data_IF_415238023834
#
_entry.id   IF_415238023834
#
_cell.length_a   1.000
_cell.length_b   1.000
_cell.length_c   1.000
_cell.angle_alpha   90.00
_cell.angle_beta   90.00
_cell.angle_gamma   90.00
#
_symmetry.space_group_name_H-M   'P 1'
#
loop_
_entity.id
_entity.type
_entity.pdbx_description
1 polymer ?
#
# COMPACT_ATOMS: atom_id res chain seq x y z
N UNK A 1 23.18 50.49 -40.55
CA UNK A 1 22.46 50.58 -41.81
C UNK A 1 21.58 49.24 -40.87
N UNK A 2 20.38 48.83 -40.67
CA UNK A 2 20.07 47.58 -39.93
C UNK A 2 19.01 46.68 -41.09
N UNK A 3 19.87 45.88 -41.65
CA UNK A 3 19.26 44.56 -42.40
C UNK A 3 18.25 44.36 -41.46
N UNK A 4 16.86 44.64 -41.62
CA UNK A 4 15.96 43.57 -41.13
C UNK A 4 15.53 42.09 -42.35
N UNK A 5 15.92 41.52 -42.26
CA UNK A 5 15.83 40.38 -42.43
C UNK A 5 14.66 39.36 -42.36
N UNK A 6 14.01 39.92 -43.49
CA UNK A 6 12.22 38.95 -43.65
C UNK A 6 12.37 38.02 -43.16
N UNK A 7 11.76 37.12 -42.71
CA UNK A 7 11.46 35.63 -42.14
C UNK A 7 10.99 35.12 -43.56
N UNK A 8 11.74 34.24 -44.58
CA UNK A 8 11.30 33.32 -45.37
C UNK A 8 10.10 32.62 -45.43
N UNK A 9 9.18 32.52 -45.75
CA UNK A 9 8.00 31.30 -45.63
C UNK A 9 8.58 30.05 -45.92
N UNK A 10 9.84 29.66 -46.57
CA UNK A 10 10.35 28.40 -45.88
C UNK A 10 10.98 27.98 -45.15
N UNK A 11 11.54 29.07 -43.94
CA UNK A 11 12.09 29.25 -42.97
C UNK A 11 11.17 28.89 -41.64
N UNK A 12 9.92 29.06 -42.06
CA UNK A 12 8.31 28.82 -41.13
C UNK A 12 8.36 27.35 -41.32
N UNK A 13 8.36 26.54 -42.37
CA UNK A 13 7.81 25.61 -42.76
C UNK A 13 8.90 24.65 -42.77
N UNK A 14 9.78 24.79 -42.82
CA UNK A 14 11.43 23.83 -41.94
C UNK A 14 11.00 23.93 -40.41
N UNK A 15 11.01 24.93 -39.73
CA UNK A 15 11.28 25.43 -38.19
C UNK A 15 9.54 24.29 -37.57
N UNK A 16 8.32 24.28 -38.34
CA UNK A 16 7.33 23.74 -38.12
C UNK A 16 7.70 22.13 -38.24
N UNK A 17 8.15 21.73 -39.77
CA UNK A 17 8.64 20.58 -39.55
C UNK A 17 9.90 20.08 -38.84
N UNK A 18 10.72 20.61 -37.91
CA UNK A 18 11.63 20.12 -37.40
C UNK A 18 11.02 19.95 -35.58
N UNK A 19 10.22 21.07 -35.60
CA UNK A 19 9.50 21.08 -34.31
C UNK A 19 8.09 19.48 -34.31
N UNK A 20 8.15 19.45 -35.05
CA UNK A 20 6.85 18.09 -35.86
C UNK A 20 7.40 16.68 -35.23
N UNK A 21 8.88 16.67 -35.79
CA UNK A 21 9.49 15.50 -35.78
C UNK A 21 10.33 15.46 -34.38
N UNK A 22 10.47 16.18 -33.70
CA UNK A 22 11.09 16.50 -32.37
C UNK A 22 10.12 16.03 -31.45
N UNK A 23 8.58 16.83 -31.40
CA UNK A 23 7.87 16.40 -31.06
C UNK A 23 7.29 14.65 -30.73
N UNK A 24 7.34 13.98 -32.15
CA UNK A 24 7.17 13.00 -32.19
C UNK A 24 7.74 11.94 -31.76
N UNK A 25 8.93 12.16 -31.36
CA UNK A 25 10.35 11.44 -31.04
C UNK A 25 10.09 11.41 -29.18
N UNK A 26 9.52 12.73 -28.57
CA UNK A 26 9.55 12.80 -27.40
C UNK A 26 8.17 12.37 -26.30
N UNK A 27 7.32 12.40 -26.95
CA UNK A 27 5.99 11.62 -27.11
C UNK A 27 5.78 10.20 -26.32
N UNK A 28 6.41 9.14 -27.07
CA UNK A 28 6.53 8.05 -26.68
C UNK A 28 7.65 7.45 -25.50
N UNK A 29 8.22 8.32 -25.24
CA UNK A 29 9.40 8.05 -24.15
C UNK A 29 8.63 8.59 -22.83
N UNK A 30 7.86 9.86 -22.93
CA UNK A 30 7.23 10.70 -21.60
C UNK A 30 6.19 9.74 -21.32
N UNK A 31 5.22 9.01 -22.04
CA UNK A 31 4.31 7.79 -21.76
C UNK A 31 5.22 6.56 -21.07
N UNK A 32 6.06 6.09 -21.61
CA UNK A 32 6.99 5.03 -20.68
C UNK A 32 7.30 5.23 -19.02
N UNK A 33 7.83 6.92 -19.22
CA UNK A 33 8.11 7.24 -17.90
C UNK A 33 6.99 7.46 -16.60
N UNK A 34 5.75 7.58 -17.07
CA UNK A 34 4.46 7.32 -16.77
C UNK A 34 4.20 6.09 -16.00
N UNK A 35 4.13 5.01 -16.52
CA UNK A 35 3.91 3.97 -16.54
C UNK A 35 5.08 2.78 -15.37
N UNK A 36 6.07 3.28 -15.88
CA UNK A 36 7.55 2.78 -14.79
C UNK A 36 7.58 3.61 -13.28
N UNK A 37 6.90 5.20 -13.34
CA UNK A 37 7.06 5.77 -12.02
C UNK A 37 5.21 4.99 -11.49
N UNK A 38 4.42 4.86 -12.11
CA UNK A 38 3.21 4.20 -11.51
C UNK A 38 3.43 2.86 -11.03
N UNK A 39 3.74 1.88 -11.42
CA UNK A 39 4.33 0.58 -10.83
C UNK A 39 5.40 1.05 -10.01
N UNK A 40 6.41 1.88 -9.95
CA UNK A 40 7.32 2.01 -8.45
C UNK A 40 6.05 2.33 -7.45
N UNK A 41 5.50 3.80 -7.68
CA UNK A 41 4.54 4.17 -6.26
C UNK A 41 3.87 3.31 -6.10
N UNK A 42 3.04 2.26 -7.11
CA UNK A 42 2.29 1.17 -6.96
C UNK A 42 3.08 -0.34 -5.93
N UNK A 43 4.28 -0.14 -6.12
CA UNK A 43 5.16 -1.11 -5.61
C UNK A 43 5.35 -0.36 -3.84
N UNK A 44 5.52 0.50 -3.78
CA UNK A 44 5.64 1.16 -2.56
C UNK A 44 4.72 1.33 -1.77
N UNK A 45 3.67 1.71 -2.15
CA UNK A 45 2.51 1.68 -1.38
C UNK A 45 1.87 0.03 -1.04
N UNK A 46 2.15 -0.96 -1.72
CA UNK A 46 2.12 -2.42 -1.20
C UNK A 46 3.39 -2.48 0.03
N UNK A 47 4.97 -1.86 0.07
CA UNK A 47 5.58 -2.35 0.85
C UNK A 47 5.09 -1.28 2.32
N UNK A 48 4.44 -0.44 1.41
CA UNK A 48 3.88 0.65 3.33
C UNK A 48 2.76 -0.52 4.20
N UNK A 49 1.69 -1.31 3.34
CA UNK A 49 0.80 -1.93 3.38
C UNK A 49 1.80 -3.30 4.22
N UNK A 50 2.41 -3.97 3.69
CA UNK A 50 3.42 -4.80 4.24
C UNK A 50 4.24 -4.36 5.50
N UNK A 51 4.78 -3.33 5.62
CA UNK A 51 5.10 -3.06 6.58
C UNK A 51 4.16 -2.34 7.91
N UNK A 52 3.12 -2.24 7.54
CA UNK A 52 2.19 -2.33 8.51
C UNK A 52 0.94 -3.36 9.03
N UNK A 53 1.25 -4.34 8.23
CA UNK A 53 0.48 -5.47 8.54
C UNK A 53 1.64 -6.58 9.35
N UNK A 54 3.03 -6.15 9.43
CA UNK A 54 3.87 -6.22 9.99
C UNK A 54 3.96 -5.94 11.59
N UNK A 55 3.82 -4.78 11.17
CA UNK A 55 3.71 -3.85 12.84
C UNK A 55 2.42 -4.05 13.30
N UNK A 56 1.20 -4.40 12.74
CA UNK A 56 -0.14 -4.89 13.55
C UNK A 56 0.32 -5.98 13.88
N UNK A 57 1.23 -7.25 13.31
CA UNK A 57 1.42 -8.23 13.77
C UNK A 57 1.99 -8.14 15.21
N UNK A 58 3.02 -7.52 15.22
CA UNK A 58 3.57 -7.38 16.04
C UNK A 58 2.87 -6.68 17.72
N UNK A 59 2.48 -5.73 17.14
CA UNK A 59 2.24 -4.99 18.14
C UNK A 59 0.57 -5.77 18.56
N UNK A 60 -0.75 -6.42 18.32
CA UNK A 60 -1.76 -7.16 18.98
C UNK A 60 -0.69 -8.59 19.43
N UNK A 61 0.19 -8.93 19.37
CA UNK A 61 0.85 -9.32 20.36
C UNK A 61 0.90 -8.85 21.87
N UNK A 62 0.74 -7.72 22.06
CA UNK A 62 0.02 -7.56 23.03
C UNK A 62 -1.03 -6.43 23.36
N UNK A 63 -2.07 -7.20 23.42
CA UNK A 63 -3.58 -7.20 24.09
C UNK A 63 -3.76 -5.75 25.20
N UNK A 64 -2.74 -5.11 25.38
CA UNK A 64 -3.42 -4.17 26.59
C UNK A 64 -4.25 -2.78 25.98
N UNK A 65 -4.24 -2.49 24.45
CA UNK A 65 -4.73 -2.26 24.10
C UNK A 65 -6.59 -2.27 24.22
N UNK A 66 -6.98 -3.60 23.96
CA UNK A 66 -8.26 -4.62 23.39
C UNK A 66 -9.12 -4.24 24.61
N UNK A 67 -7.97 -3.89 25.94
CA UNK A 67 -9.10 -3.65 27.03
C UNK A 67 -8.95 -2.05 27.42
N UNK A 68 -9.45 -1.57 27.08
CA UNK A 68 -10.25 -0.45 27.38
C UNK A 68 -11.38 -0.37 28.01
N UNK A 69 -11.55 0.49 29.60
CA UNK A 69 -12.22 -0.26 30.80
C UNK A 69 -13.64 -0.26 29.99
N UNK A 70 -14.58 -1.37 29.89
CA UNK A 70 -16.08 -1.25 30.35
C UNK A 70 -16.13 -1.38 31.62
N UNK A 71 -16.99 -0.40 31.87
CA UNK A 71 -16.93 -0.38 33.38
C UNK A 71 -18.11 -1.11 34.26
N UNK A 72 -18.31 -1.71 35.08
CA UNK A 72 -18.66 -2.98 35.77
C UNK A 72 -19.67 -2.43 36.18
N UNK A 73 -21.20 -3.16 36.26
CA UNK A 73 -22.45 -3.36 37.24
C UNK A 73 -22.16 -4.27 37.73
N UNK A 74 -22.37 -4.43 39.03
CA UNK A 74 -22.76 -5.30 39.82
C UNK A 74 -23.47 -6.52 40.26
N UNK A 75 -23.33 -7.35 40.52
CA UNK A 75 -23.88 -8.22 41.68
C UNK A 75 -23.69 -9.80 41.28
N UNK A 76 -22.78 -10.33 42.23
CA UNK A 76 -23.45 -11.04 43.27
C UNK A 76 -24.06 -12.47 42.95
N UNK A 77 -23.61 -13.76 43.64
CA UNK A 77 -22.85 -14.78 44.72
C UNK A 77 -23.01 -15.81 44.44
N UNK A 78 -21.44 -16.18 45.44
CA UNK A 78 -21.55 -17.30 46.57
C UNK A 78 -21.48 -18.48 45.53
N UNK A 79 -20.31 -19.68 45.91
CA UNK A 79 -19.17 -20.23 47.03
C UNK A 79 -18.73 -21.48 46.60
N UNK A 80 -17.36 -21.61 46.45
CA UNK A 80 -16.58 -22.67 47.00
C UNK A 80 -16.93 -23.85 46.59
N UNK A 81 -15.55 -24.62 46.05
CA UNK A 81 -14.81 -25.63 46.60
C UNK A 81 -13.87 -25.39 45.53
N UNK A 82 -12.62 -25.80 46.79
CA UNK A 82 -11.09 -25.65 46.21
C UNK A 82 -10.48 -26.92 45.42
N UNK A 83 -10.66 -26.70 43.96
CA UNK A 83 -9.65 -27.11 43.41
C UNK A 83 -8.04 -26.11 43.06
N UNK A 84 -6.78 -26.19 43.31
CA UNK A 84 -5.72 -25.79 42.63
C UNK A 84 -5.58 -24.86 41.03
N UNK A 85 -5.30 -23.85 40.99
CA UNK A 85 -4.92 -23.16 40.07
C UNK A 85 -4.03 -23.98 39.06
N UNK A 86 -4.68 -24.02 37.63
CA UNK A 86 -4.22 -22.91 36.61
C UNK A 86 -5.12 -22.70 35.53
N UNK A 87 -5.61 -21.22 35.92
CA UNK A 87 -6.80 -20.45 34.53
C UNK A 87 -6.33 -20.66 33.10
N UNK A 88 -7.06 -21.48 32.80
CA UNK A 88 -6.86 -21.91 31.05
C UNK A 88 -6.13 -20.60 30.50
N UNK A 89 -5.43 -19.71 30.13
CA UNK A 89 -4.35 -18.85 29.24
C UNK A 89 -5.11 -19.31 28.33
N UNK A 90 -6.35 -18.33 27.59
CA UNK A 90 -7.06 -17.76 26.91
C UNK A 90 -5.43 -16.92 25.70
N UNK A 91 -4.76 -18.38 24.72
CA UNK A 91 -3.32 -17.94 24.15
C UNK A 91 -3.92 -17.09 22.97
N UNK A 92 -3.66 -15.67 23.12
CA UNK A 92 -3.83 -14.48 22.01
C UNK A 92 -3.24 -15.01 21.04
N UNK A 93 -3.66 -15.56 20.25
CA UNK A 93 -3.69 -15.93 18.92
C UNK A 93 -3.22 -14.67 17.96
N UNK A 94 -1.99 -14.39 17.61
CA UNK A 94 -1.46 -13.29 16.70
C UNK A 94 -1.96 -13.79 15.25
N UNK A 95 -2.53 -12.80 14.62
CA UNK A 95 -3.26 -12.57 13.12
C UNK A 95 -3.01 -11.91 12.61
N UNK A 96 -2.91 -11.78 10.78
CA UNK A 96 -2.89 -11.13 10.27
C UNK A 96 -4.24 -10.46 9.88
N UNK A 97 -4.16 -9.43 9.49
CA UNK A 97 -5.70 -8.61 9.12
C UNK A 97 -5.70 -8.80 7.61
N UNK A 98 -7.15 -8.66 7.11
CA UNK A 98 -7.64 -8.23 5.78
C UNK A 98 -8.09 -6.76 5.77
N UNK A 99 -8.50 -6.27 6.74
CA UNK A 99 -9.34 -5.08 7.49
C UNK A 99 -8.27 -3.88 7.43
N UNK A 100 -8.57 -3.01 6.15
CA UNK A 100 -7.90 -1.96 6.21
C UNK A 100 -7.87 -1.09 7.48
N UNK A 101 -9.27 -0.76 8.06
CA UNK A 101 -9.40 0.32 9.13
C UNK A 101 -8.23 0.11 9.73
N UNK A 102 -8.02 -1.49 10.47
CA UNK A 102 -7.37 -2.03 11.06
C UNK A 102 -5.79 -1.44 11.34
N UNK A 103 -5.55 -1.44 9.76
CA UNK A 103 -3.82 -1.00 9.43
C UNK A 103 -3.98 0.55 9.17
N UNK A 104 -4.69 0.94 9.06
CA UNK A 104 -4.51 2.58 8.95
C UNK A 104 -3.77 3.17 10.11
N UNK A 105 -3.86 3.10 11.69
CA UNK A 105 -2.72 3.43 12.33
C UNK A 105 -1.57 3.51 12.57
N UNK A 106 -1.18 2.43 11.08
CA UNK A 106 0.28 1.65 10.96
C UNK A 106 0.90 2.52 10.01
N UNK A 107 -0.29 2.97 8.39
CA UNK A 107 0.31 3.79 7.59
C UNK A 107 0.27 5.50 7.78
N UNK A 108 0.78 6.27 6.69
CA UNK A 108 1.08 7.31 6.94
C UNK A 108 -0.41 8.28 6.79
N UNK A 109 -0.11 8.81 7.10
CA UNK A 109 -1.80 9.99 7.09
C UNK A 109 -2.34 10.01 5.39
N UNK A 110 -3.16 9.75 5.34
CA UNK A 110 -3.56 10.23 3.94
C UNK A 110 -3.55 8.97 2.87
N UNK A 111 -3.22 7.77 3.47
CA UNK A 111 -2.55 6.94 2.68
C UNK A 111 -4.38 6.11 1.63
N UNK A 112 -3.62 5.94 0.70
CA UNK A 112 -4.37 5.69 -0.54
C UNK A 112 -4.02 4.01 -0.83
N UNK A 113 -5.39 3.09 -0.72
CA UNK A 113 -5.23 1.53 -0.65
C UNK A 113 -5.69 1.39 -1.92
N UNK A 114 -5.04 1.98 -3.38
CA UNK A 114 -5.42 2.26 -4.71
C UNK A 114 -3.77 2.59 -5.12
N UNK A 115 -3.77 1.63 -6.46
CA UNK A 115 -3.04 1.58 -7.64
C UNK A 115 -3.35 3.48 -7.92
N UNK A 116 -1.72 3.55 -7.91
CA UNK A 116 -2.19 4.73 -8.93
C UNK A 116 -1.98 4.93 -10.31
N UNK A 117 -1.98 3.75 -11.48
CA UNK A 117 -2.59 3.54 -12.48
C UNK A 117 -3.91 3.66 -13.20
N UNK A 118 -4.76 3.00 -12.45
CA UNK A 118 -5.96 2.59 -12.65
C UNK A 118 -7.31 3.38 -11.53
N UNK A 119 -6.58 3.17 -9.95
CA UNK A 119 -7.25 3.91 -9.15
C UNK A 119 -7.95 2.58 -8.37
N UNK A 120 -7.59 0.67 -8.90
CA UNK A 120 -8.19 -0.12 -8.09
C UNK A 120 -7.81 -0.24 -7.07
N UNK A 121 -8.33 -0.72 -6.47
CA UNK A 121 -8.34 -1.09 -4.73
C UNK A 121 -6.82 -2.49 -4.68
N UNK A 122 -6.40 -2.68 -3.69
CA UNK A 122 -5.52 -3.46 -3.46
C UNK A 122 -6.08 -4.55 -2.85
N UNK A 123 -5.77 -6.12 -3.39
CA UNK A 123 -6.65 -6.84 -2.71
C UNK A 123 -5.83 -7.35 -1.54
N UNK A 124 -5.99 -7.39 -0.66
CA UNK A 124 -5.62 -7.72 1.07
C UNK A 124 -6.24 -8.83 1.33
N UNK A 125 -5.47 -10.07 1.39
CA UNK A 125 -5.88 -11.25 1.54
C UNK A 125 -5.55 -12.07 3.37
N UNK A 126 -5.78 -12.19 4.14
CA UNK A 126 -4.99 -12.37 5.54
C UNK A 126 -5.77 -13.86 6.07
N UNK A 127 -5.34 -14.96 6.20
CA UNK A 127 -5.87 -16.30 6.73
C UNK A 127 -5.42 -16.25 8.15
N UNK A 128 -4.63 -16.28 8.70
CA UNK A 128 -4.58 -16.77 9.52
C UNK A 128 -2.99 -16.17 9.93
N UNK A 129 -2.11 -16.29 11.38
CA UNK A 129 -0.80 -15.91 11.40
C UNK A 129 0.55 -16.49 10.61
N UNK A 130 0.31 -17.24 9.72
CA UNK A 130 1.42 -17.64 8.79
C UNK A 130 1.26 -17.15 7.43
N UNK A 131 -0.46 -16.65 6.84
CA UNK A 131 -0.14 -16.61 5.57
C UNK A 131 -0.87 -15.09 5.57
N UNK A 132 -0.59 -14.15 4.37
CA UNK A 132 -1.30 -13.03 4.34
C UNK A 132 -0.59 -12.53 2.66
N UNK A 133 -1.48 -12.44 1.97
CA UNK A 133 -1.00 -11.11 0.74
C UNK A 133 -1.39 -10.65 0.36
N UNK A 134 -0.70 -9.39 -0.18
CA UNK A 134 -1.63 -7.91 -0.69
C UNK A 134 -0.98 -8.12 -2.52
N UNK A 135 -2.02 -7.85 -3.27
CA UNK A 135 -1.81 -8.07 -4.58
C UNK A 135 -2.40 -6.95 -5.13
N UNK A 136 -1.35 -6.38 -6.27
CA UNK A 136 -2.39 -5.39 -6.99
C UNK A 136 -2.84 -6.15 -8.67
N UNK A 137 -3.95 -5.51 -8.51
CA UNK A 137 -4.76 -6.32 -9.77
C UNK A 137 -4.51 -6.04 -11.27
N UNK A 138 -3.57 -4.99 -10.88
CA UNK A 138 -2.80 -4.91 -12.29
C UNK A 138 -1.61 -5.22 -12.80
N UNK A 139 -1.22 -6.24 -11.89
CA UNK A 139 -0.28 -7.08 -12.06
C UNK A 139 1.48 -6.15 -12.01
N UNK A 140 1.46 -4.81 -11.34
CA UNK A 140 2.76 -4.54 -10.32
C UNK A 140 3.38 -5.27 -9.61
N UNK A 141 3.09 -6.40 -9.26
CA UNK A 141 3.59 -7.34 -8.28
C UNK A 141 2.30 -7.75 -7.46
N UNK A 142 3.15 -8.67 -6.58
CA UNK A 142 2.74 -9.32 -4.74
C UNK A 142 3.46 -9.12 -3.77
N UNK A 143 2.83 -9.06 -2.81
CA UNK A 143 3.62 -9.25 -1.56
C UNK A 143 2.86 -10.72 -1.01
N UNK A 144 4.09 -11.50 -0.61
CA UNK A 144 3.28 -12.80 -0.35
C UNK A 144 3.82 -13.10 1.34
N UNK A 145 3.65 -13.09 2.71
CA UNK A 145 4.01 -13.18 3.68
C UNK A 145 5.40 -12.84 4.19
N UNK A 146 5.36 -11.18 3.30
CA UNK A 146 6.34 -9.97 3.67
C UNK A 146 7.38 -10.29 2.62
N UNK A 147 7.42 -11.24 1.31
CA UNK A 147 7.86 -11.35 0.31
C UNK A 147 7.57 -10.55 -0.59
N UNK A 148 8.43 -9.91 -1.66
CA UNK A 148 7.85 -9.11 -2.68
C UNK A 148 8.17 -9.81 -3.92
N UNK A 149 7.53 -10.28 -4.91
CA UNK A 149 7.38 -10.91 -5.81
C UNK A 149 8.65 -10.28 -7.06
N UNK A 150 8.99 -9.15 -6.99
CA UNK A 150 9.48 -8.32 -7.90
C UNK A 150 11.03 -8.26 -7.45
N UNK A 151 11.34 -8.53 -6.31
CA UNK A 151 13.07 -8.42 -5.69
C UNK A 151 13.35 -10.06 -6.31
N UNK A 152 12.58 -10.87 -6.49
CA UNK A 152 13.15 -12.19 -7.20
C UNK A 152 13.22 -12.14 -8.79
N UNK A 153 13.18 -10.95 -9.78
CA UNK A 153 13.30 -10.96 -11.08
C UNK A 153 14.79 -10.61 -11.25
#
# INVERSE_FOLDING_TARGET
MNRKSGISLLDVIILILIVGVLAALLIPKAREGKLLEAEAECRERMTSINNAMLSFFDTFGDTTLLHAPVEPDSAEAEAKTKAEKADSAKVKVKLFTDNVDLLKPYLPDGFAFKCPLDGEEYIIHARDSLFYSISCPNGHGQVIYGRFTWEDE
#
